data_IF_857390302454
#
_entry.id   IF_857390302454
#
_cell.length_a   1.000
_cell.length_b   1.000
_cell.length_c   1.000
_cell.angle_alpha   90.00
_cell.angle_beta   90.00
_cell.angle_gamma   90.00
#
_symmetry.space_group_name_H-M   'P 1'
#
loop_
_entity.id
_entity.type
_entity.pdbx_description
1 polymer ?
#
# COMPACT_ATOMS: atom_id res chain seq x y z
N UNK A 1 -0.28 -12.85 -17.10
CA UNK A 1 -1.09 -13.42 -15.94
C UNK A 1 -1.46 -14.59 -15.34
N UNK A 2 -0.75 -14.77 -14.49
CA UNK A 2 -0.73 -16.38 -14.14
C UNK A 2 -1.92 -16.70 -12.87
N UNK A 3 -2.37 -15.48 -12.47
CA UNK A 3 -3.34 -15.81 -11.10
C UNK A 3 -4.55 -16.66 -11.92
N UNK A 4 -5.49 -17.28 -10.87
CA UNK A 4 -6.80 -17.90 -11.09
C UNK A 4 -7.73 -17.14 -10.37
N UNK A 5 -8.45 -15.98 -11.04
CA UNK A 5 -9.57 -15.44 -10.50
C UNK A 5 -10.93 -16.44 -9.45
N UNK A 6 -11.23 -15.80 -8.81
CA UNK A 6 -12.51 -16.41 -8.64
C UNK A 6 -13.86 -16.17 -9.21
N UNK A 7 -14.59 -16.85 -9.33
CA UNK A 7 -15.73 -16.73 -10.35
C UNK A 7 -16.51 -15.39 -9.76
N UNK A 8 -16.76 -15.22 -8.35
CA UNK A 8 -17.23 -13.88 -8.31
C UNK A 8 -16.29 -12.49 -8.36
N UNK A 9 -15.06 -12.65 -8.38
CA UNK A 9 -14.49 -11.32 -8.00
C UNK A 9 -14.89 -10.09 -8.39
N UNK A 10 -15.38 -9.95 -9.91
CA UNK A 10 -15.53 -8.77 -10.35
C UNK A 10 -17.40 -8.46 -9.77
N UNK A 11 -18.06 -9.49 -9.44
CA UNK A 11 -19.29 -9.06 -9.22
C UNK A 11 -19.37 -8.35 -7.75
N UNK A 12 -18.41 -8.99 -6.63
CA UNK A 12 -18.18 -7.98 -5.35
C UNK A 12 -17.14 -7.10 -5.33
N UNK A 13 -16.60 -6.84 -6.13
CA UNK A 13 -15.49 -5.73 -6.17
C UNK A 13 -16.51 -4.94 -6.72
N UNK A 14 -17.62 -5.06 -7.84
CA UNK A 14 -18.14 -3.56 -8.06
C UNK A 14 -19.71 -3.58 -7.18
N UNK A 15 -19.98 -4.48 -6.97
CA UNK A 15 -20.85 -4.04 -5.52
C UNK A 15 -20.37 -3.86 -4.11
N UNK A 16 -19.40 -3.66 -4.12
CA UNK A 16 -18.33 -3.12 -3.06
C UNK A 16 -18.14 -1.32 -3.55
N UNK A 17 -17.46 -1.05 -4.62
CA UNK A 17 -17.69 0.44 -5.30
C UNK A 17 -18.99 0.88 -5.81
N UNK A 18 -20.12 0.28 -5.78
CA UNK A 18 -21.05 0.65 -6.10
C UNK A 18 -21.52 1.29 -4.64
N UNK A 19 -21.07 0.95 -3.22
CA UNK A 19 -21.79 2.00 -1.61
C UNK A 19 -20.51 3.10 -1.89
N UNK A 20 -19.93 3.43 -2.56
CA UNK A 20 -19.45 4.40 -2.57
C UNK A 20 -20.22 5.38 -3.41
N UNK A 21 -20.06 6.87 -3.17
CA UNK A 21 -20.60 7.97 -4.31
C UNK A 21 -19.90 8.04 -5.10
N UNK A 22 -20.47 7.96 -6.41
CA UNK A 22 -20.25 7.93 -8.14
C UNK A 22 -18.61 8.44 -8.14
N UNK A 23 -18.98 10.22 -7.81
CA UNK A 23 -17.80 11.39 -8.22
C UNK A 23 -17.01 11.20 -7.58
N UNK A 24 -16.94 10.39 -5.91
CA UNK A 24 -15.59 10.08 -5.22
C UNK A 24 -14.95 8.70 -5.58
N UNK A 25 -13.54 8.90 -5.82
CA UNK A 25 -12.48 8.00 -5.88
C UNK A 25 -12.51 6.60 -5.53
N UNK A 26 -13.15 5.60 -5.67
CA UNK A 26 -13.12 4.34 -5.35
C UNK A 26 -12.38 3.29 -5.57
N UNK A 27 -11.46 2.80 -4.37
CA UNK A 27 -10.57 1.76 -5.05
C UNK A 27 -11.04 0.57 -3.81
N UNK A 28 -10.36 -0.80 -4.68
CA UNK A 28 -11.45 -2.27 -4.36
C UNK A 28 -10.35 -2.98 -3.99
N UNK A 29 -9.66 -3.54 -3.38
CA UNK A 29 -8.85 -4.36 -3.26
C UNK A 29 -9.00 -5.58 -2.22
N UNK A 30 -8.39 -6.74 -2.33
CA UNK A 30 -8.64 -7.81 -1.53
C UNK A 30 -7.30 -9.04 -1.12
N UNK A 31 -7.48 -9.73 -0.30
CA UNK A 31 -6.75 -10.43 -0.01
C UNK A 31 -6.38 -11.73 -0.65
N UNK A 32 -5.52 -12.15 -1.01
CA UNK A 32 -5.58 -13.44 -2.13
C UNK A 32 -4.93 -14.89 -0.85
N UNK A 33 -5.75 -15.78 -1.44
CA UNK A 33 -5.25 -17.11 -1.48
C UNK A 33 -3.71 -17.17 -2.31
N UNK A 34 -2.73 -18.25 -1.66
CA UNK A 34 -1.26 -18.64 -2.15
C UNK A 34 -1.59 -19.95 -2.52
N UNK A 35 -1.38 -20.16 -3.69
CA UNK A 35 -1.27 -21.50 -3.89
C UNK A 35 -0.02 -22.03 -4.87
N UNK A 36 -0.07 -23.25 -5.12
CA UNK A 36 1.13 -23.87 -5.72
C UNK A 36 1.21 -23.50 -7.15
N UNK A 37 2.27 -24.39 -7.79
CA UNK A 37 2.28 -23.85 -9.06
C UNK A 37 1.49 -24.05 -10.37
N UNK A 38 0.30 -25.57 -9.47
CA UNK A 38 -0.90 -25.44 -10.55
C UNK A 38 -1.76 -25.25 -9.73
N UNK A 39 -2.35 -24.39 -8.92
CA UNK A 39 -3.13 -23.54 -8.14
C UNK A 39 -4.12 -24.58 -7.84
N UNK A 40 -3.77 -26.17 -7.28
CA UNK A 40 -4.55 -27.33 -7.03
C UNK A 40 -4.34 -27.38 -5.25
N UNK A 41 -3.50 -26.64 -4.83
CA UNK A 41 -3.05 -26.56 -2.91
C UNK A 41 -2.99 -25.35 -2.72
N UNK A 42 -3.86 -24.80 -1.89
CA UNK A 42 -3.49 -23.57 -0.99
C UNK A 42 -2.60 -23.90 0.00
N UNK A 43 -1.56 -23.14 -0.06
CA UNK A 43 0.05 -22.53 1.11
C UNK A 43 -0.56 -21.83 1.97
N UNK A 44 -1.79 -20.63 1.60
CA UNK A 44 -1.94 -20.14 2.89
C UNK A 44 -2.65 -18.75 2.16
N UNK A 45 -2.63 -17.54 3.13
CA UNK A 45 -3.42 -16.55 2.59
C UNK A 45 -2.33 -15.34 3.12
N UNK A 46 -2.65 -14.12 1.94
CA UNK A 46 -1.86 -13.21 2.19
C UNK A 46 -1.90 -12.23 3.70
N UNK A 47 -1.63 -11.95 3.98
CA UNK A 47 -1.91 -10.89 5.82
C UNK A 47 -3.35 -10.31 5.67
N UNK A 48 -4.25 -10.84 6.64
CA UNK A 48 -4.80 -9.76 6.86
C UNK A 48 -4.92 -8.32 7.81
N UNK A 49 -5.77 -7.45 7.14
CA UNK A 49 -5.65 -6.07 7.04
C UNK A 49 -6.94 -5.61 8.08
N UNK A 50 -6.92 -5.64 9.37
CA UNK A 50 -8.10 -5.06 10.39
C UNK A 50 -7.76 -3.30 10.37
N UNK A 51 -7.20 -2.66 10.41
CA UNK A 51 -7.17 -1.39 10.76
C UNK A 51 -7.82 -0.55 9.32
N UNK A 52 -8.07 0.26 9.54
CA UNK A 52 -9.09 1.19 8.24
C UNK A 52 -7.66 1.80 7.70
N UNK A 53 -8.03 1.44 6.29
CA UNK A 53 -6.92 2.34 5.41
C UNK A 53 -6.74 3.96 5.34
N UNK A 54 -5.83 4.29 4.86
CA UNK A 54 -5.76 5.83 5.62
C UNK A 54 -4.80 6.32 4.74
N UNK A 55 -4.15 7.43 4.29
CA UNK A 55 -3.02 8.03 3.12
C UNK A 55 -1.63 8.27 4.17
N UNK A 56 -2.24 7.91 5.55
CA UNK A 56 -1.07 8.04 6.66
C UNK A 56 -0.44 6.49 6.59
N UNK A 57 -1.12 5.26 6.30
CA UNK A 57 -1.03 4.15 6.00
C UNK A 57 -0.13 4.09 5.11
N UNK A 58 -0.87 4.65 3.63
CA UNK A 58 -0.27 4.29 2.38
C UNK A 58 1.15 4.86 1.99
N UNK A 59 1.64 5.69 3.09
CA UNK A 59 2.85 6.46 2.78
C UNK A 59 3.71 5.43 3.30
N UNK A 60 3.72 4.40 4.03
CA UNK A 60 4.63 3.42 4.49
C UNK A 60 4.23 2.01 4.35
N UNK A 61 3.32 1.77 3.59
CA UNK A 61 2.68 0.44 3.52
C UNK A 61 1.53 -0.01 2.15
N UNK A 62 2.25 -0.80 1.32
CA UNK A 62 0.57 -0.99 0.58
C UNK A 62 0.02 -2.31 0.67
N UNK A 63 -1.65 -2.75 1.13
CA UNK A 63 -2.54 -3.13 1.79
C UNK A 63 -2.94 -3.89 0.43
N UNK A 64 -3.17 -3.94 -0.57
CA UNK A 64 -3.57 -4.66 -1.90
C UNK A 64 -2.71 -4.91 -2.85
N UNK A 65 -2.50 -6.15 -3.49
CA UNK A 65 -1.87 -5.94 -4.83
C UNK A 65 -2.57 -5.46 -6.10
N UNK A 66 -2.21 -5.13 -6.62
CA UNK A 66 -2.24 -4.59 -8.27
C UNK A 66 -3.30 -5.53 -8.76
N UNK A 67 -3.00 -7.10 -8.49
CA UNK A 67 -4.02 -8.17 -9.26
C UNK A 67 -5.36 -8.22 -8.85
N UNK A 68 -5.65 -7.91 -7.52
CA UNK A 68 -6.92 -7.83 -6.44
C UNK A 68 -7.52 -6.69 -7.01
N UNK A 69 -7.18 -5.59 -7.14
CA UNK A 69 -7.65 -3.87 -7.30
C UNK A 69 -8.68 -3.84 -8.78
N UNK A 70 -9.61 -3.08 -8.23
CA UNK A 70 -10.53 -2.80 -8.89
C UNK A 70 -10.78 -1.10 -8.80
N UNK A 71 -10.90 -0.59 -9.75
CA UNK A 71 -11.44 1.26 -8.93
C UNK A 71 -12.89 1.93 -9.89
N UNK A 72 -13.33 2.81 -9.53
CA UNK A 72 -14.05 3.21 -10.23
C UNK A 72 -13.77 4.25 -11.25
N UNK A 73 -14.77 4.92 -11.90
CA UNK A 73 -14.40 6.19 -12.99
C UNK A 73 -13.43 6.97 -12.70
N UNK A 74 -14.05 7.54 -11.23
CA UNK A 74 -13.26 8.73 -10.73
C UNK A 74 -12.01 8.57 -10.24
N UNK A 75 -11.66 7.20 -9.66
CA UNK A 75 -10.54 7.35 -9.44
C UNK A 75 -9.47 6.71 -10.51
N UNK A 76 -10.04 5.93 -11.74
CA UNK A 76 -9.22 5.92 -12.53
C UNK A 76 -8.59 7.07 -13.33
N UNK A 77 -9.40 7.87 -13.44
CA UNK A 77 -9.10 9.47 -13.86
C UNK A 77 -8.42 10.20 -13.08
N UNK A 78 -8.23 9.88 -11.76
CA UNK A 78 -7.55 10.92 -11.04
C UNK A 78 -6.40 9.89 -10.66
N UNK A 79 -5.89 8.47 -10.98
CA UNK A 79 -4.62 7.79 -11.11
C UNK A 79 -3.95 8.50 -12.34
N UNK A 80 -4.82 8.50 -13.70
CA UNK A 80 -4.14 8.96 -14.58
C UNK A 80 -3.48 10.26 -14.90
N UNK A 81 -4.30 10.78 -14.15
CA UNK A 81 -3.70 12.33 -14.09
C UNK A 81 -2.43 12.53 -13.33
N UNK A 82 -2.64 11.21 -11.53
CA UNK A 82 -1.55 11.37 -11.00
C UNK A 82 -0.16 10.24 -11.62
N UNK A 83 -0.56 10.05 -12.58
CA UNK A 83 0.93 9.04 -13.04
C UNK A 83 1.38 9.54 -14.70
N UNK A 84 1.10 10.82 -14.69
CA UNK A 84 1.85 11.46 -15.72
C UNK A 84 2.68 12.34 -15.14
N UNK A 85 4.28 11.93 -15.70
CA UNK A 85 5.30 11.45 -15.43
C UNK A 85 6.09 11.71 -14.17
N UNK A 86 4.84 10.72 -13.33
CA UNK A 86 5.78 9.52 -12.22
C UNK A 86 6.53 8.61 -12.39
N UNK A 87 7.53 8.83 -11.47
CA UNK A 87 8.21 7.67 -11.50
C UNK A 87 7.76 7.01 -9.94
N UNK A 88 7.54 6.32 -10.21
CA UNK A 88 6.84 5.21 -8.85
C UNK A 88 7.64 3.61 -8.57
N UNK A 89 7.61 3.14 -7.35
CA UNK A 89 8.16 2.04 -7.39
C UNK A 89 7.62 0.99 -7.39
N UNK A 90 6.02 0.88 -6.92
CA UNK A 90 5.19 -0.29 -7.87
C UNK A 90 3.83 0.67 -8.10
N UNK A 91 3.20 0.06 -8.96
CA UNK A 91 1.52 0.90 -9.35
C UNK A 91 0.68 0.41 -8.47
N UNK A 92 0.78 -0.78 -7.90
CA UNK A 92 -0.50 -0.77 -6.79
C UNK A 92 -0.59 0.03 -5.65
N UNK A 93 0.79 0.12 -5.39
CA UNK A 93 1.61 1.10 -3.82
C UNK A 93 0.79 2.35 -4.50
N UNK A 94 1.04 2.47 -5.88
CA UNK A 94 0.47 4.28 -6.32
C UNK A 94 -0.60 4.55 -6.47
N UNK A 95 -1.55 3.59 -6.91
CA UNK A 95 -2.61 3.44 -6.67
C UNK A 95 -3.52 3.95 -5.35
N UNK A 96 -2.80 3.21 -4.49
CA UNK A 96 -3.37 3.46 -3.21
C UNK A 96 -3.24 4.72 -2.55
N UNK A 97 -2.00 5.11 -2.79
CA UNK A 97 -1.36 6.26 -2.35
C UNK A 97 -2.41 7.58 -2.59
N UNK A 98 -2.10 7.51 -4.31
CA UNK A 98 -3.38 8.68 -4.67
C UNK A 98 -4.84 8.67 -4.36
N UNK A 99 -5.17 7.37 -4.29
CA UNK A 99 -6.71 7.55 -3.88
C UNK A 99 -7.11 7.72 -2.52
N UNK A 100 -6.08 7.45 -1.30
CA UNK A 100 -6.38 7.53 0.01
C UNK A 100 -6.24 9.16 0.07
N UNK A 101 -4.92 9.50 -0.78
CA UNK A 101 -4.41 10.85 -0.40
C UNK A 101 -5.26 12.38 -1.07
N UNK A 102 -6.07 11.83 -2.17
CA UNK A 102 -6.85 12.46 -2.63
C UNK A 102 -8.46 12.48 -1.66
N UNK A 103 -8.61 11.59 -0.73
CA UNK A 103 -9.50 11.53 0.11
C UNK A 103 -10.95 10.79 -0.13
N UNK A 104 -10.36 9.66 -1.48
CA UNK A 104 -10.98 8.77 -1.76
C UNK A 104 -11.40 7.53 -1.27
N UNK A 105 -12.30 6.66 -1.27
CA UNK A 105 -12.63 5.19 -0.68
C UNK A 105 -11.86 4.00 -1.06
N UNK A 106 -11.09 3.39 -0.26
CA UNK A 106 -10.27 2.15 -0.05
C UNK A 106 -11.31 0.96 0.30
N UNK A 107 -11.55 0.27 -0.36
CA UNK A 107 -12.57 -0.95 0.39
C UNK A 107 -11.64 -1.95 0.28
N UNK A 108 -11.29 -2.58 1.78
CA UNK A 108 -10.07 -3.71 1.73
C UNK A 108 -11.45 -4.88 1.71
N UNK A 109 -11.56 -5.71 1.31
CA UNK A 109 -11.90 -7.51 1.31
C UNK A 109 -11.32 -8.41 1.92
N UNK A 110 -11.91 -9.17 3.09
CA UNK A 110 -10.60 -9.51 3.86
C UNK A 110 -10.62 -11.27 3.22
N UNK A 111 -11.94 -11.47 2.42
CA UNK A 111 -11.96 -12.93 1.64
C UNK A 111 -11.03 -12.70 0.01
N UNK A 112 -10.72 -13.88 0.05
CA UNK A 112 -10.07 -13.65 -1.04
C UNK A 112 -10.80 -13.73 -2.42
N UNK A 113 -9.90 -12.86 -3.51
CA UNK A 113 -10.73 -13.02 -4.61
C UNK A 113 -9.93 -13.81 -5.76
N UNK A 114 -8.52 -14.24 -5.54
CA UNK A 114 -7.84 -15.13 -6.45
C UNK A 114 -7.02 -15.87 -5.76
N UNK A 115 -6.57 -16.75 -6.21
CA UNK A 115 -5.34 -17.61 -6.55
C UNK A 115 -4.08 -17.09 -7.14
N UNK A 116 -3.02 -16.51 -5.80
CA UNK A 116 -2.12 -16.34 -6.20
C UNK A 116 -0.97 -17.00 -6.12
N UNK A 117 -0.47 -17.63 -7.72
CA UNK A 117 0.28 -18.57 -7.97
C UNK A 117 1.75 -18.38 -7.59
N UNK A 118 2.78 -19.27 -6.96
CA UNK A 118 3.82 -19.26 -6.49
C UNK A 118 4.41 -20.46 -7.75
N UNK A 119 5.63 -19.75 -7.81
CA UNK A 119 6.52 -20.50 -8.91
C UNK A 119 7.84 -19.56 -8.50
N UNK A 120 8.78 -20.10 -8.97
CA UNK A 120 10.20 -19.58 -8.55
C UNK A 120 10.46 -18.49 -9.38
N UNK A 121 9.71 -17.85 -10.44
CA UNK A 121 10.15 -16.17 -11.08
C UNK A 121 8.89 -15.53 -10.17
N UNK A 122 8.47 -15.55 -9.64
CA UNK A 122 7.58 -14.40 -9.23
C UNK A 122 7.80 -13.30 -8.24
N UNK A 123 8.24 -11.94 -8.61
CA UNK A 123 8.80 -10.37 -8.71
C UNK A 123 8.71 -10.61 -6.68
N UNK A 124 7.36 -10.97 -6.06
CA UNK A 124 7.09 -11.12 -4.23
C UNK A 124 6.46 -12.08 -4.61
N UNK A 125 7.50 -12.89 -3.89
CA UNK A 125 7.33 -14.52 -3.39
C UNK A 125 6.36 -14.37 -2.46
N UNK A 126 5.46 -15.69 -1.57
CA UNK A 126 4.71 -15.74 -0.53
C UNK A 126 5.91 -15.46 0.95
N UNK A 127 5.96 -14.30 1.45
CA UNK A 127 6.92 -14.20 2.34
C UNK A 127 6.77 -14.07 3.79
N UNK A 128 5.88 -15.38 4.19
CA UNK A 128 5.55 -16.19 5.60
C UNK A 128 6.52 -16.39 6.28
N UNK A 129 8.27 -17.38 6.06
CA UNK A 129 9.07 -17.89 6.52
C UNK A 129 9.45 -16.83 7.29
N UNK A 130 10.08 -17.24 8.44
CA UNK A 130 11.12 -16.42 9.45
C UNK A 130 12.43 -15.79 8.40
N UNK A 131 13.12 -16.77 7.44
CA UNK A 131 13.75 -16.18 6.71
C UNK A 131 13.54 -14.90 6.13
N UNK A 132 12.30 -14.83 5.04
CA UNK A 132 11.82 -13.90 4.54
C UNK A 132 11.73 -12.15 5.57
N UNK A 133 11.60 -12.53 6.77
CA UNK A 133 10.78 -12.02 8.06
C UNK A 133 12.36 -11.22 8.19
N UNK A 134 13.31 -12.02 8.43
CA UNK A 134 15.32 -11.64 8.50
C UNK A 134 15.61 -10.67 7.03
N UNK A 135 15.40 -11.39 5.84
CA UNK A 135 15.71 -10.64 4.87
C UNK A 135 15.03 -8.87 4.77
N UNK A 136 13.67 -8.60 5.10
CA UNK A 136 13.41 -7.48 5.53
C UNK A 136 14.10 -6.39 6.49
N UNK A 137 14.37 -6.93 7.46
CA UNK A 137 14.78 -6.52 8.38
C UNK A 137 16.32 -6.30 7.96
N UNK A 138 17.09 -6.93 7.22
CA UNK A 138 17.99 -6.51 6.95
C UNK A 138 18.00 -5.72 5.41
N UNK A 139 16.50 -5.74 4.53
CA UNK A 139 16.55 -4.50 3.53
C UNK A 139 16.12 -3.17 4.53
N UNK A 140 15.47 -3.03 5.32
CA UNK A 140 15.36 -1.79 6.52
C UNK A 140 16.46 -1.40 6.68
N UNK A 141 17.75 -1.89 7.61
CA UNK A 141 18.83 -1.52 7.80
C UNK A 141 19.45 -1.20 6.58
N UNK A 142 19.73 -1.90 5.43
CA UNK A 142 20.45 -1.41 4.26
C UNK A 142 19.86 0.17 3.87
N UNK A 143 18.37 0.50 4.28
CA UNK A 143 17.84 1.59 3.73
C UNK A 143 16.75 1.74 2.55
N UNK A 144 16.76 0.59 2.14
CA UNK A 144 15.90 -0.04 0.78
C UNK A 144 14.60 0.41 0.70
N UNK A 145 14.09 0.64 2.47
CA UNK A 145 12.62 1.38 2.20
C UNK A 145 12.79 2.58 2.03
N UNK A 146 13.72 3.26 2.65
CA UNK A 146 13.89 4.95 2.83
C UNK A 146 14.34 4.90 1.11
N UNK A 147 14.66 4.21 0.33
CA UNK A 147 15.05 5.09 -1.59
C UNK A 147 13.81 4.66 -2.25
N UNK A 148 12.96 3.47 -1.11
CA UNK A 148 11.27 3.38 -2.17
C UNK A 148 10.57 4.55 -1.53
N UNK A 149 10.92 5.24 -0.38
CA UNK A 149 9.95 5.87 0.57
C UNK A 149 9.96 7.63 -0.59
N UNK A 150 11.55 7.63 -0.50
CA UNK A 150 12.23 8.79 -1.92
C UNK A 150 11.68 9.19 -3.12
N UNK A 151 11.31 7.89 -3.48
CA UNK A 151 10.91 7.71 -5.30
C UNK A 151 9.20 7.84 -4.89
N UNK A 152 8.52 7.29 -3.75
CA UNK A 152 7.06 7.94 -3.53
C UNK A 152 6.83 8.89 -3.67
N UNK A 153 7.69 9.64 -2.55
CA UNK A 153 7.70 11.16 -1.98
C UNK A 153 7.97 12.24 -3.01
N UNK A 154 8.73 11.85 -3.55
CA UNK A 154 8.88 13.25 -5.16
C UNK A 154 7.66 12.90 -5.87
N UNK A 155 7.39 11.40 -6.01
CA UNK A 155 6.12 11.82 -7.09
C UNK A 155 4.68 12.29 -6.16
N UNK A 156 4.27 12.22 -4.95
CA UNK A 156 3.43 12.82 -4.36
C UNK A 156 3.60 14.49 -4.12
N UNK A 157 4.19 14.72 -3.94
CA UNK A 157 5.03 15.92 -3.93
C UNK A 157 5.18 17.10 -5.11
N UNK A 158 5.39 16.42 -6.09
CA UNK A 158 5.03 16.85 -7.43
C UNK A 158 3.40 16.85 -7.82
N UNK A 159 2.33 15.84 -7.42
CA UNK A 159 1.05 15.80 -7.44
C UNK A 159 0.24 16.65 -6.39
N UNK A 160 0.86 17.67 -5.58
CA UNK A 160 0.69 17.94 -4.30
C UNK A 160 -0.78 18.31 -4.13
N UNK A 161 -1.35 18.54 -5.57
CA UNK A 161 -2.85 19.74 -5.46
C UNK A 161 -3.66 19.11 -5.41
N UNK A 162 -3.27 17.50 -5.90
CA UNK A 162 -4.78 16.32 -6.19
C UNK A 162 -4.90 15.96 -4.34
N UNK A 163 -3.80 15.80 -3.54
CA UNK A 163 -4.61 15.56 -2.17
C UNK A 163 -5.14 17.02 -1.60
N UNK A 164 -6.33 16.06 -0.51
CA UNK A 164 -6.42 17.15 0.17
C UNK A 164 -5.87 17.85 1.21
N UNK A 165 -6.50 19.32 1.80
CA UNK A 165 -5.53 19.83 2.74
C UNK A 165 -4.97 19.19 4.26
N UNK A 166 -5.80 18.49 4.30
CA UNK A 166 -5.26 17.35 5.75
C UNK A 166 -4.22 16.49 5.09
N UNK A 167 -4.06 16.01 4.50
CA UNK A 167 -2.97 14.71 3.32
C UNK A 167 -2.13 15.34 3.02
N UNK A 168 -2.20 16.57 2.49
CA UNK A 168 -0.98 17.66 2.15
C UNK A 168 0.07 18.34 3.63
N UNK A 169 -0.58 18.20 4.75
CA UNK A 169 -0.05 18.53 5.84
C UNK A 169 0.41 17.29 6.29
N UNK A 170 -0.57 16.13 6.50
CA UNK A 170 0.58 14.83 6.64
C UNK A 170 1.91 14.48 5.67
N UNK A 171 1.82 14.59 4.36
CA UNK A 171 2.67 14.52 3.58
C UNK A 171 3.65 15.49 4.55
N UNK A 172 3.50 16.67 4.28
CA UNK A 172 4.90 17.08 4.57
C UNK A 172 5.33 16.90 5.98
N UNK A 173 4.48 16.95 6.96
CA UNK A 173 5.42 16.25 8.15
C UNK A 173 6.06 15.14 7.99
N UNK A 174 5.67 14.03 7.63
CA UNK A 174 6.66 12.91 7.04
C UNK A 174 7.73 13.16 6.43
N UNK A 175 7.78 13.86 5.01
CA UNK A 175 9.25 14.29 4.18
C UNK A 175 9.91 15.38 5.34
N UNK A 176 9.06 16.27 6.30
CA UNK A 176 10.34 16.96 7.57
C UNK A 176 10.74 15.94 8.28
N UNK A 177 9.68 15.22 8.94
CA UNK A 177 10.10 13.70 9.79
C UNK A 177 11.45 13.67 9.55
N UNK A 178 11.32 13.31 8.32
CA UNK A 178 12.93 12.38 7.76
C UNK A 178 14.32 12.84 7.34
N UNK A 179 13.93 14.74 7.52
CA UNK A 179 15.35 15.34 7.40
C UNK A 179 15.66 15.89 8.28
N UNK A 180 14.63 15.66 9.75
CA UNK A 180 15.10 16.21 11.21
C UNK A 180 15.79 15.63 12.07
N UNK A 181 16.52 16.31 13.17
CA UNK A 181 16.78 15.79 14.41
C UNK A 181 15.61 14.73 15.03
N UNK A 182 16.89 13.93 15.63
CA UNK A 182 15.79 12.69 16.25
C UNK A 182 14.39 12.92 17.04
N UNK A 183 14.28 13.82 17.93
CA UNK A 183 13.29 14.42 18.71
C UNK A 183 12.42 14.81 17.90
N UNK A 184 12.32 16.35 16.97
CA UNK A 184 11.59 16.54 15.97
C UNK A 184 10.93 15.73 15.08
N UNK A 185 11.91 14.39 14.47
CA UNK A 185 11.37 13.33 13.70
C UNK A 185 10.24 12.54 13.89
N UNK A 186 10.36 12.73 15.77
CA UNK A 186 9.49 11.20 16.65
C UNK A 186 8.48 12.24 16.89
N UNK A 187 8.12 13.78 16.70
CA UNK A 187 7.40 14.33 17.48
C UNK A 187 6.54 14.31 16.18
N UNK A 188 6.78 14.90 14.67
CA UNK A 188 6.28 14.82 13.41
C UNK A 188 5.76 13.59 12.30
N UNK A 189 6.27 12.36 13.30
CA UNK A 189 6.21 11.16 13.02
C UNK A 189 4.65 10.99 13.43
N UNK A 190 4.92 11.38 15.13
CA UNK A 190 3.58 10.55 15.38
C UNK A 190 2.28 11.83 15.29
N UNK A 191 2.77 13.17 14.87
CA UNK A 191 1.77 13.99 14.64
C UNK A 191 1.47 14.31 13.45
N UNK A 192 2.16 13.02 12.15
CA UNK A 192 1.38 12.47 10.60
C UNK A 192 0.57 11.26 10.98
N UNK A 193 0.42 10.86 12.36
CA UNK A 193 -0.38 9.90 12.24
C UNK A 193 -0.03 8.78 11.75
N UNK A 194 1.14 8.17 11.40
CA UNK A 194 1.81 7.58 10.26
C UNK A 194 1.60 6.17 11.04
N UNK A 195 1.06 4.90 10.38
CA UNK A 195 0.92 3.36 10.99
C UNK A 195 1.04 2.47 10.28
N UNK A 196 1.77 0.99 10.43
CA UNK A 196 1.27 -0.13 10.08
C UNK A 196 0.15 -0.91 10.10
N UNK A 197 -0.30 -1.52 9.56
CA UNK A 197 -1.65 -2.85 9.73
C UNK A 197 -0.85 -3.68 11.12
N UNK A 198 0.38 -4.29 11.05
CA UNK A 198 0.33 -4.95 12.12
C UNK A 198 1.15 -4.55 13.13
N UNK A 199 1.23 -5.08 14.41
CA UNK A 199 1.99 -4.91 15.92
C UNK A 199 3.32 -4.56 15.19
N UNK A 200 3.92 -5.90 14.62
CA UNK A 200 5.48 -5.98 14.61
C UNK A 200 5.82 -5.16 13.06
N UNK A 201 4.74 -4.89 12.27
CA UNK A 201 4.92 -3.63 11.21
C UNK A 201 5.37 -1.79 12.15
N UNK A 202 4.69 -1.95 12.78
CA UNK A 202 4.88 -0.95 13.84
C UNK A 202 5.90 -0.69 14.60
N UNK A 203 6.35 -1.99 14.82
CA UNK A 203 7.65 -1.96 15.88
C UNK A 203 8.46 -1.44 14.84
N UNK A 204 8.60 -2.20 13.71
CA UNK A 204 9.66 -2.02 12.81
C UNK A 204 10.17 -0.49 12.23
N UNK A 205 8.84 0.18 12.24
CA UNK A 205 8.41 1.22 11.40
C UNK A 205 8.80 2.63 12.53
N UNK A 206 8.77 2.04 14.00
CA UNK A 206 9.19 2.82 14.80
C UNK A 206 11.07 2.81 14.80
N UNK A 207 11.38 1.19 14.83
CA UNK A 207 12.75 1.29 14.65
C UNK A 207 13.74 1.78 13.08
N UNK A 208 12.74 2.03 11.94
CA UNK A 208 12.80 2.62 10.93
C UNK A 208 13.17 4.18 11.24
N UNK A 209 12.06 4.89 11.93
CA UNK A 209 12.20 6.23 11.90
C UNK A 209 13.41 6.21 13.19
N UNK A 210 13.41 5.76 14.39
CA UNK A 210 14.43 6.13 15.18
C UNK A 210 16.24 6.10 14.22
N UNK A 211 16.37 5.37 13.28
CA UNK A 211 17.61 5.07 13.03
C UNK A 211 17.66 5.84 11.58
N UNK A 212 16.51 6.42 11.71
CA UNK A 212 16.30 7.23 9.80
C UNK A 212 16.54 6.25 8.79
N UNK A 213 15.32 5.17 8.86
CA UNK A 213 15.55 4.51 7.97
C UNK A 213 14.69 4.30 7.37
N UNK A 214 13.16 5.46 7.45
CA UNK A 214 12.15 5.40 6.72
C UNK A 214 11.81 5.93 5.73
#
# INVERSE_FOLDING_TARGET
QDDVWHEDKLEKAIAALEKAPSEQPALYCARTEIADSTCEHTLGYSPLFDKPSSFANALVQNIGGGNTMVFNGAARDLILEATQHASVVSHDWWCYQVVTGAGGHVIYDSEPCLKYRQHDHNLVGANTSWRARLLRIRGLLRGRFREWNDINLAALSAHKHLLTKSNQQVLDDFVEARQSSLIKRLFLFKRSGIYRQTLFGNLGLLLGVFLNKV
#
